data_IF_240344985192
#
_entry.id   IF_240344985192
#
_cell.length_a   1.000
_cell.length_b   1.000
_cell.length_c   1.000
_cell.angle_alpha   90.00
_cell.angle_beta   90.00
_cell.angle_gamma   90.00
#
_symmetry.space_group_name_H-M   'P 1'
#
loop_
_entity.id
_entity.type
_entity.pdbx_description
1 polymer ?
#
# COMPACT_ATOMS: atom_id res chain seq x y z
N UNK A 1 6.72 -31.65 9.08
CA UNK A 1 5.07 -31.43 9.28
C UNK A 1 4.60 -32.72 10.08
N UNK A 2 5.54 -34.17 9.35
CA UNK A 2 5.38 -35.67 10.72
C UNK A 2 6.05 -35.10 11.97
N UNK A 3 7.44 -34.63 11.38
CA UNK A 3 8.11 -33.74 12.48
C UNK A 3 7.85 -33.56 13.94
N UNK A 4 6.59 -32.74 13.70
CA UNK A 4 5.97 -31.19 14.19
C UNK A 4 4.49 -31.64 14.80
N UNK A 5 4.03 -32.91 14.15
CA UNK A 5 2.35 -32.91 13.85
C UNK A 5 1.63 -31.75 13.87
N UNK A 6 2.27 -31.14 12.33
CA UNK A 6 1.81 -29.73 12.34
C UNK A 6 0.85 -30.12 11.14
N UNK A 7 -0.45 -30.03 11.16
CA UNK A 7 -2.05 -30.40 10.54
C UNK A 7 -2.03 -29.09 8.95
N UNK A 8 -2.14 -29.54 8.06
CA UNK A 8 -2.09 -28.93 6.71
C UNK A 8 -2.75 -27.69 7.30
N UNK A 9 -3.73 -27.74 7.54
CA UNK A 9 -4.95 -26.93 7.89
C UNK A 9 -4.35 -25.39 9.37
N UNK A 10 -3.28 -25.94 9.71
CA UNK A 10 -2.66 -25.02 10.45
C UNK A 10 -0.95 -24.32 10.05
N UNK A 11 -1.39 -24.36 8.76
CA UNK A 11 -0.10 -23.73 8.19
C UNK A 11 -0.90 -22.29 7.13
N UNK A 12 -0.51 -21.57 7.42
CA UNK A 12 -0.73 -19.97 7.11
C UNK A 12 0.40 -19.16 6.66
N UNK A 13 0.38 -18.85 5.53
CA UNK A 13 1.20 -17.70 4.54
C UNK A 13 1.00 -16.39 5.29
N UNK A 14 1.68 -15.88 6.08
CA UNK A 14 1.38 -14.25 6.12
C UNK A 14 2.19 -13.67 5.77
N UNK A 15 1.65 -12.50 5.08
CA UNK A 15 2.03 -11.20 4.33
C UNK A 15 2.06 -9.52 4.44
N UNK A 16 2.43 -8.91 4.73
CA UNK A 16 2.32 -7.71 4.89
C UNK A 16 2.04 -6.93 4.04
N UNK A 17 1.14 -6.16 3.32
CA UNK A 17 0.70 -5.28 2.24
C UNK A 17 0.44 -3.88 2.66
N UNK A 18 1.29 -2.79 2.31
CA UNK A 18 1.08 -1.79 2.07
C UNK A 18 0.13 -1.07 1.54
N UNK A 19 -1.26 -0.14 1.59
CA UNK A 19 -2.23 0.11 0.58
C UNK A 19 -1.17 1.68 1.07
N UNK A 20 -1.79 2.87 -0.04
CA UNK A 20 -1.55 3.69 0.09
C UNK A 20 -2.83 4.72 0.09
N UNK A 21 -3.14 5.38 1.30
CA UNK A 21 -4.73 6.09 1.22
C UNK A 21 -4.61 6.87 0.51
N UNK A 22 -3.96 8.01 0.37
CA UNK A 22 -3.64 9.48 0.04
C UNK A 22 -2.19 9.20 -0.90
N UNK A 23 -2.27 9.63 -2.15
CA UNK A 23 -0.91 10.47 -2.76
C UNK A 23 -1.26 11.78 -2.76
N UNK A 24 -0.56 12.41 -1.54
CA UNK A 24 -0.34 14.06 -1.58
C UNK A 24 0.27 14.03 -2.15
N UNK A 25 0.47 13.60 -3.81
CA UNK A 25 0.89 14.20 -4.92
C UNK A 25 0.23 15.47 -5.71
N UNK A 26 0.18 16.43 -4.93
CA UNK A 26 -0.63 17.25 -5.94
C UNK A 26 -1.83 17.14 -6.41
N UNK A 27 -2.50 16.68 -5.65
CA UNK A 27 -4.43 16.25 -6.69
C UNK A 27 -5.32 17.18 -6.12
N UNK A 28 -4.78 17.94 -5.27
CA UNK A 28 -5.59 19.44 -4.98
C UNK A 28 -5.58 20.29 -6.39
N UNK A 29 -6.03 20.03 -7.16
CA UNK A 29 -6.12 20.96 -8.44
C UNK A 29 -4.71 21.91 -9.14
N UNK A 30 -4.00 21.24 -9.42
CA UNK A 30 -3.23 22.08 -10.98
C UNK A 30 -3.51 23.16 -11.58
N UNK A 31 -3.74 24.15 -10.98
CA UNK A 31 -3.94 25.08 -11.85
C UNK A 31 -2.58 25.52 -12.36
N UNK A 32 -2.66 25.00 -13.43
CA UNK A 32 -1.47 25.83 -13.95
C UNK A 32 -1.37 27.68 -14.55
N UNK A 33 -0.53 28.27 -14.09
CA UNK A 33 -0.76 29.80 -14.97
C UNK A 33 0.41 29.57 -15.72
N UNK A 34 -0.13 30.27 -17.36
CA UNK A 34 0.42 30.19 -17.96
C UNK A 34 2.10 31.14 -17.73
N UNK A 35 2.38 31.54 -16.82
CA UNK A 35 3.48 32.26 -16.39
C UNK A 35 4.39 31.33 -15.87
N UNK A 36 3.84 30.44 -14.84
CA UNK A 36 4.67 29.08 -14.36
C UNK A 36 4.84 28.24 -15.88
N UNK A 37 4.49 28.03 -16.54
CA UNK A 37 4.76 27.39 -17.70
C UNK A 37 5.84 27.56 -18.27
N UNK A 38 5.74 29.25 -18.70
CA UNK A 38 6.89 29.74 -19.92
C UNK A 38 8.27 29.83 -18.88
N UNK A 39 7.61 30.24 -17.66
CA UNK A 39 9.21 30.12 -16.87
C UNK A 39 10.00 28.84 -16.45
N UNK A 40 9.28 27.63 -17.12
CA UNK A 40 10.13 26.19 -16.81
C UNK A 40 10.16 25.65 -15.41
N UNK A 41 10.00 26.78 -14.72
CA UNK A 41 10.03 26.41 -12.89
C UNK A 41 9.47 24.76 -12.68
N UNK A 42 7.87 24.05 -13.51
CA UNK A 42 8.11 22.62 -12.93
C UNK A 42 7.53 22.03 -14.39
N UNK A 43 9.22 22.10 -14.59
CA UNK A 43 8.79 20.69 -15.87
C UNK A 43 8.34 19.24 -15.75
N UNK A 44 8.45 18.56 -14.22
CA UNK A 44 8.54 17.61 -13.62
C UNK A 44 7.51 17.34 -12.61
N UNK A 45 6.66 16.32 -13.09
CA UNK A 45 5.69 15.90 -11.66
C UNK A 45 6.59 15.17 -10.74
N UNK A 46 7.04 15.67 -9.99
CA UNK A 46 7.85 15.17 -8.73
C UNK A 46 6.59 15.06 -7.75
N UNK A 47 6.76 13.67 -7.38
CA UNK A 47 5.79 13.17 -6.26
C UNK A 47 6.41 13.32 -4.97
N UNK A 48 5.96 14.85 -5.12
CA UNK A 48 6.35 15.46 -3.44
C UNK A 48 5.21 15.46 -2.37
N UNK A 49 5.12 14.32 -1.92
CA UNK A 49 3.73 14.24 -0.81
C UNK A 49 3.60 13.54 0.27
N UNK A 50 4.03 13.72 1.79
CA UNK A 50 3.36 12.87 2.94
C UNK A 50 2.75 11.97 1.96
N UNK A 51 2.87 10.73 2.65
CA UNK A 51 1.91 9.41 2.04
C UNK A 51 1.79 8.48 3.02
N UNK A 52 0.13 8.86 3.07
CA UNK A 52 -0.62 8.00 4.29
C UNK A 52 -0.72 6.56 3.22
N UNK A 53 -0.50 5.86 4.48
CA UNK A 53 -0.25 4.37 4.40
C UNK A 53 -1.06 3.09 4.94
N UNK A 54 -2.02 2.80 4.57
CA UNK A 54 -2.24 1.67 5.90
C UNK A 54 -1.91 0.36 5.36
N UNK A 55 -1.15 -0.54 6.46
CA UNK A 55 -0.60 -1.68 5.68
C UNK A 55 -1.57 -2.76 6.22
N UNK A 56 -2.07 -4.04 5.91
CA UNK A 56 -2.28 -4.58 5.94
C UNK A 56 -2.07 -6.11 6.27
N UNK A 57 -2.23 -6.84 7.06
CA UNK A 57 -1.77 -8.38 7.43
C UNK A 57 -2.77 -9.11 7.14
N UNK A 58 -2.64 -9.64 6.05
CA UNK A 58 -3.09 -11.08 5.39
C UNK A 58 -2.80 -12.14 6.08
N UNK A 59 -3.44 -13.21 6.04
CA UNK A 59 -3.16 -14.33 6.36
C UNK A 59 -4.02 -15.38 5.33
N UNK A 60 -3.48 -16.37 4.59
CA UNK A 60 -3.95 -17.37 3.63
C UNK A 60 -3.76 -18.89 4.09
N UNK A 61 -4.79 -19.65 4.74
CA UNK A 61 -4.28 -20.93 4.88
C UNK A 61 -3.87 -22.14 3.40
N UNK A 62 -3.31 -22.93 4.00
CA UNK A 62 -3.19 -23.72 2.92
C UNK A 62 -4.22 -24.91 2.27
N UNK A 63 -5.31 -24.39 2.95
CA UNK A 63 -7.32 -25.17 2.74
C UNK A 63 -7.72 -23.85 1.85
N UNK A 64 -7.10 -22.78 1.16
CA UNK A 64 -7.46 -22.01 0.65
C UNK A 64 -8.76 -20.82 1.65
N UNK A 65 -8.68 -21.29 3.22
CA UNK A 65 -9.46 -19.90 3.84
C UNK A 65 -8.56 -19.08 4.28
N UNK A 66 -9.37 -18.24 4.56
CA UNK A 66 -8.64 -16.43 5.28
C UNK A 66 -8.61 -16.38 6.71
N UNK A 67 -7.81 -15.94 7.15
CA UNK A 67 -8.14 -15.18 8.37
C UNK A 67 -8.60 -13.97 8.15
N UNK A 68 -9.23 -13.06 9.57
CA UNK A 68 -9.17 -12.06 9.64
C UNK A 68 -8.17 -11.24 9.22
N UNK A 69 -8.29 -9.58 8.37
CA UNK A 69 -7.21 -8.97 7.90
C UNK A 69 -6.98 -8.45 9.17
N UNK A 70 -5.59 -8.21 9.72
CA UNK A 70 -5.35 -6.67 10.31
C UNK A 70 -5.30 -5.82 9.90
N UNK A 71 -5.16 -4.73 10.18
CA UNK A 71 -5.18 -3.49 9.76
C UNK A 71 -3.96 -2.31 10.55
N UNK A 72 -2.94 -2.50 10.18
CA UNK A 72 -2.37 -1.35 10.87
C UNK A 72 -2.21 0.89 10.27
N UNK A 73 -2.07 1.17 11.20
CA UNK A 73 -2.23 3.10 11.12
C UNK A 73 -1.44 3.12 11.00
#
# INVERSE_FOLDING_TARGET
>A
IEEYDILPGNIYKMDEKGFMIEQIGRSKRRVFSRETWEKRRKTEVLQDGSHEWIRVLAYVGADRDALPLGLIF
#
